data_IF_865403613722
#
_entry.id   IF_865403613722
#
_cell.length_a   1.000
_cell.length_b   1.000
_cell.length_c   1.000
_cell.angle_alpha   90.00
_cell.angle_beta   90.00
_cell.angle_gamma   90.00
#
_symmetry.space_group_name_H-M   'P 1'
#
loop_
_entity.id
_entity.type
_entity.pdbx_description
1 polymer ?
#
# COMPACT_ATOMS: atom_id res chain seq x y z
N UNK A 1 -2.87 1.69 -12.99
CA UNK A 1 -1.86 0.95 -14.31
C UNK A 1 -2.34 -0.55 -13.45
N UNK A 2 -1.82 -0.63 -12.13
CA UNK A 2 -1.74 -1.97 -11.38
C UNK A 2 -2.73 -2.82 -11.82
N UNK A 3 -4.15 -2.75 -12.13
CA UNK A 3 -4.82 -4.21 -12.84
C UNK A 3 -4.71 -4.81 -14.23
N UNK A 4 -4.15 -3.75 -15.12
CA UNK A 4 -3.69 -3.78 -16.53
C UNK A 4 -2.82 -4.36 -17.01
N UNK A 5 -1.71 -4.92 -16.15
CA UNK A 5 -0.17 -5.16 -17.03
C UNK A 5 -0.04 -6.56 -16.58
N UNK A 6 -0.34 -7.24 -15.69
CA UNK A 6 0.13 -9.03 -15.43
C UNK A 6 -0.65 -9.85 -15.96
N UNK A 7 -1.56 -9.03 -17.11
CA UNK A 7 -2.64 -10.67 -18.18
C UNK A 7 -2.53 -10.32 -19.37
N UNK A 8 -1.61 -9.70 -19.84
CA UNK A 8 -1.85 -9.72 -21.43
C UNK A 8 -0.95 -10.61 -22.28
N UNK A 9 -0.46 -12.04 -20.95
CA UNK A 9 0.58 -12.88 -21.29
C UNK A 9 -0.05 -14.37 -22.02
N UNK A 10 -1.48 -14.53 -21.98
CA UNK A 10 -2.72 -15.71 -21.99
C UNK A 10 -3.25 -15.55 -23.07
N UNK A 11 -3.90 -14.42 -23.93
CA UNK A 11 -4.30 -14.32 -25.03
C UNK A 11 -3.43 -13.89 -26.27
N UNK A 12 -2.52 -14.75 -27.20
CA UNK A 12 -2.34 -14.40 -28.16
C UNK A 12 -2.30 -13.48 -29.05
N UNK A 13 -1.89 -12.20 -28.83
CA UNK A 13 -1.56 -11.04 -29.91
C UNK A 13 -2.07 -11.76 -31.47
N UNK A 14 -3.03 -11.99 -31.79
CA UNK A 14 -3.25 -11.92 -33.49
C UNK A 14 -2.30 -11.27 -34.25
N UNK A 15 -1.09 -11.55 -35.18
CA UNK A 15 -0.20 -10.90 -35.68
C UNK A 15 -0.82 -10.36 -36.65
N UNK A 16 -0.86 -8.86 -36.55
CA UNK A 16 -1.34 -7.54 -37.15
C UNK A 16 0.18 -7.47 -38.46
N UNK A 17 -0.49 -8.54 -39.60
CA UNK A 17 0.51 -8.54 -40.40
C UNK A 17 0.09 -7.28 -41.44
N UNK A 18 0.81 -6.21 -41.61
CA UNK A 18 0.57 -5.07 -42.31
C UNK A 18 1.86 -4.78 -43.16
N UNK A 19 1.43 -4.46 -44.43
CA UNK A 19 2.20 -5.14 -45.50
C UNK A 19 3.74 -3.50 -45.55
N UNK A 20 4.47 -3.85 -45.70
CA UNK A 20 5.90 -2.44 -46.27
C UNK A 20 5.29 -2.20 -47.83
N UNK A 21 5.46 -0.60 -46.69
CA UNK A 21 5.71 0.84 -47.73
C UNK A 21 6.95 1.08 -47.67
N UNK A 22 7.44 0.80 -48.93
CA UNK A 22 9.35 1.37 -49.00
C UNK A 22 9.09 2.92 -49.37
N UNK A 23 10.02 3.65 -48.57
CA UNK A 23 10.85 4.39 -48.75
C UNK A 23 12.34 4.59 -48.50
N UNK A 24 12.95 5.08 -50.16
CA UNK A 24 14.19 5.26 -50.65
C UNK A 24 15.33 5.87 -49.53
N UNK A 25 16.73 5.35 -49.51
CA UNK A 25 17.55 5.90 -49.60
C UNK A 25 17.83 7.25 -49.83
N UNK A 26 18.51 8.03 -49.54
CA UNK A 26 19.83 9.15 -49.92
C UNK A 26 20.51 10.05 -48.76
N UNK A 27 21.66 9.97 -48.63
CA UNK A 27 22.41 11.15 -48.11
C UNK A 27 23.46 11.26 -46.84
N UNK A 28 24.36 10.37 -47.57
CA UNK A 28 25.69 10.90 -46.72
C UNK A 28 26.00 11.59 -45.25
N UNK A 29 26.57 11.33 -44.44
CA UNK A 29 27.69 11.46 -43.33
C UNK A 29 28.61 11.29 -42.78
N UNK A 30 29.39 11.14 -43.53
CA UNK A 30 31.24 10.48 -42.72
C UNK A 30 31.40 11.86 -41.61
N UNK A 31 31.85 10.61 -40.81
CA UNK A 31 32.58 11.12 -39.38
C UNK A 31 33.66 10.51 -38.44
N UNK A 32 34.47 9.56 -39.00
CA UNK A 32 36.02 9.32 -38.00
C UNK A 32 35.72 8.92 -36.56
N UNK A 33 36.67 7.55 -37.15
CA UNK A 33 37.59 7.14 -35.79
C UNK A 33 37.55 6.84 -34.00
N UNK A 34 37.49 6.56 -34.13
CA UNK A 34 38.22 5.77 -32.06
C UNK A 34 38.36 4.54 -31.64
N UNK A 35 39.10 3.17 -32.41
CA UNK A 35 39.62 2.21 -31.99
C UNK A 35 40.40 2.38 -30.74
N UNK A 36 40.34 1.87 -29.58
CA UNK A 36 41.16 1.90 -28.34
C UNK A 36 41.02 0.47 -27.96
N UNK A 37 41.74 -0.87 -28.13
CA UNK A 37 42.08 -2.03 -27.49
C UNK A 37 43.02 -1.34 -26.33
N UNK A 38 42.63 -1.55 -24.99
CA UNK A 38 43.62 -2.48 -23.83
C UNK A 38 42.77 -3.03 -23.13
N UNK A 39 43.41 -4.67 -23.33
CA UNK A 39 44.30 -4.97 -22.64
C UNK A 39 43.47 -5.62 -20.86
N UNK A 40 44.33 -6.66 -20.54
CA UNK A 40 44.43 -7.65 -19.57
C UNK A 40 45.04 -6.98 -18.82
N UNK A 41 44.34 -7.38 -17.09
CA UNK A 41 45.01 -6.98 -15.88
C UNK A 41 44.55 -8.23 -14.97
N UNK A 42 44.66 -9.35 -14.90
CA UNK A 42 45.18 -10.40 -13.88
C UNK A 42 46.34 -9.42 -12.68
N UNK A 43 46.36 -9.31 -11.84
CA UNK A 43 47.11 -10.12 -10.73
C UNK A 43 46.95 -9.75 -9.33
N UNK A 44 46.89 -10.31 -8.31
CA UNK A 44 47.99 -10.20 -7.18
C UNK A 44 47.20 -9.78 -6.11
N UNK A 45 46.83 -10.50 -5.04
CA UNK A 45 46.59 -10.92 -3.92
C UNK A 45 47.88 -10.65 -2.78
N UNK A 46 48.09 -10.66 -1.77
CA UNK A 46 48.44 -10.15 0.08
C UNK A 46 49.19 -9.05 0.15
N UNK A 47 49.20 -9.07 1.58
CA UNK A 47 48.93 -9.45 3.08
C UNK A 47 48.59 -8.91 3.97
N UNK A 48 48.61 -9.03 5.25
CA UNK A 48 48.59 -8.44 6.50
C UNK A 48 49.49 -6.97 6.68
N UNK A 49 48.95 -6.53 7.50
CA UNK A 49 50.07 -5.50 8.41
C UNK A 49 49.20 -5.21 9.60
N UNK A 50 50.21 -5.69 10.75
CA UNK A 50 49.77 -6.09 12.14
C UNK A 50 50.94 -4.39 12.94
N UNK A 51 50.48 -3.64 13.81
CA UNK A 51 50.88 -2.93 14.63
C UNK A 51 50.29 -2.31 16.02
N UNK A 52 49.72 -2.79 16.90
CA UNK A 52 51.43 -2.69 18.16
C UNK A 52 50.70 -1.52 18.71
N UNK A 53 50.53 -1.18 19.67
CA UNK A 53 50.28 -0.37 21.22
C UNK A 53 51.14 0.97 20.99
N UNK A 54 50.63 1.75 21.53
CA UNK A 54 50.59 2.98 22.33
C UNK A 54 49.63 3.79 23.48
N UNK A 55 49.92 4.03 24.51
CA UNK A 55 49.00 3.95 25.47
C UNK A 55 49.12 5.87 25.54
N UNK A 56 47.97 6.34 25.36
CA UNK A 56 47.41 7.90 25.60
C UNK A 56 46.35 7.72 27.15
N UNK A 57 47.03 8.34 27.78
CA UNK A 57 46.40 8.61 28.95
C UNK A 57 45.30 10.18 28.37
N UNK A 58 44.12 10.15 28.88
CA UNK A 58 43.33 11.40 28.83
C UNK A 58 42.52 11.18 30.32
N UNK A 59 42.58 11.69 31.12
CA UNK A 59 41.93 12.33 32.03
C UNK A 59 40.13 12.33 31.66
N UNK A 60 39.75 11.84 32.78
CA UNK A 60 38.23 12.05 33.09
C UNK A 60 37.71 13.53 32.61
N UNK A 61 36.38 13.73 32.16
CA UNK A 61 35.50 14.37 32.34
C UNK A 61 34.01 13.81 32.42
N UNK A 62 33.40 12.89 33.10
CA UNK A 62 32.45 12.56 34.10
C UNK A 62 31.40 13.46 33.51
N UNK A 63 31.49 13.82 32.61
CA UNK A 63 29.92 14.78 31.78
C UNK A 63 28.79 13.27 31.73
N UNK A 64 28.27 13.18 33.13
CA UNK A 64 27.25 12.92 32.83
C UNK A 64 26.25 13.86 31.93
N UNK A 65 25.96 13.72 30.53
CA UNK A 65 25.00 13.89 29.65
C UNK A 65 23.76 13.38 30.10
N UNK A 66 22.92 13.87 31.16
CA UNK A 66 21.55 13.84 31.27
C UNK A 66 21.04 14.39 29.26
N UNK A 67 21.54 13.67 29.13
CA UNK A 67 20.76 14.27 27.37
C UNK A 67 19.15 13.81 27.93
N UNK A 68 18.46 15.18 28.06
CA UNK A 68 17.17 15.64 28.02
C UNK A 68 16.96 14.85 26.50
N UNK A 69 16.21 13.96 26.17
CA UNK A 69 15.80 13.35 25.20
C UNK A 69 14.16 14.37 24.85
N UNK A 70 14.41 16.10 24.35
CA UNK A 70 13.85 16.77 24.20
C UNK A 70 12.41 16.81 23.29
N UNK A 71 12.41 15.29 23.07
CA UNK A 71 11.23 14.80 22.53
C UNK A 71 11.52 15.46 20.64
N UNK A 72 11.26 15.18 19.71
CA UNK A 72 11.01 15.53 18.34
C UNK A 72 10.23 17.06 18.71
N UNK A 73 11.01 18.18 17.72
CA UNK A 73 10.32 19.46 17.53
C UNK A 73 8.45 19.45 17.82
N UNK A 74 8.24 20.33 18.40
CA UNK A 74 6.70 19.94 18.14
C UNK A 74 5.86 20.78 16.56
N UNK A 75 6.38 20.47 15.96
CA UNK A 75 6.01 20.56 14.44
C UNK A 75 6.71 19.79 13.19
N UNK A 76 6.77 18.85 14.11
CA UNK A 76 7.59 17.65 13.51
C UNK A 76 6.32 16.63 12.94
N UNK A 77 6.31 16.03 12.29
CA UNK A 77 5.38 15.22 10.95
C UNK A 77 5.58 13.76 11.05
N UNK A 78 5.30 12.69 11.54
CA UNK A 78 5.44 11.60 11.78
C UNK A 78 4.50 10.40 10.91
N UNK A 79 5.31 10.55 9.59
CA UNK A 79 4.47 9.65 8.76
C UNK A 79 4.65 8.15 8.29
N UNK A 80 3.40 7.54 8.29
CA UNK A 80 3.86 5.81 8.23
C UNK A 80 3.39 5.65 7.01
N UNK A 81 3.64 5.19 6.03
CA UNK A 81 3.68 4.17 4.60
C UNK A 81 3.66 3.52 4.74
N UNK A 82 1.85 2.79 4.48
CA UNK A 82 1.65 1.25 4.07
C UNK A 82 2.52 0.28 3.28
N UNK A 83 2.99 -0.77 3.87
CA UNK A 83 3.95 -1.60 2.82
C UNK A 83 3.32 -3.07 2.72
N UNK A 84 2.20 -3.33 3.56
CA UNK A 84 1.13 -4.61 3.03
C UNK A 84 -0.33 -3.78 3.65
N UNK A 85 -1.14 -3.76 2.70
CA UNK A 85 -2.63 -4.22 2.76
C UNK A 85 -3.49 -5.79 2.33
N UNK A 86 -4.40 -5.97 3.26
CA UNK A 86 -5.28 -7.42 2.81
C UNK A 86 -6.63 -6.61 3.16
N UNK A 87 -7.61 -6.74 1.87
CA UNK A 87 -8.81 -7.19 2.45
C UNK A 87 -9.56 -8.20 3.29
N UNK A 88 -9.68 -8.04 4.13
CA UNK A 88 -10.95 -9.64 4.89
C UNK A 88 -11.91 -9.69 5.13
N UNK A 89 -12.78 -8.54 4.88
CA UNK A 89 -14.14 -8.73 4.93
C UNK A 89 -14.46 -7.46 3.79
N UNK A 90 -15.67 -7.45 2.89
CA UNK A 90 -16.23 -8.80 2.48
C UNK A 90 -15.00 -9.32 1.72
N UNK A 91 -15.37 -10.57 1.52
CA UNK A 91 -14.37 -10.89 0.14
C UNK A 91 -15.04 -10.46 -1.33
N UNK A 92 -13.85 -10.66 -2.47
CA UNK A 92 -14.17 -10.12 -3.84
C UNK A 92 -14.51 -11.14 -3.80
N UNK A 93 -15.73 -11.47 -4.85
CA UNK A 93 -16.23 -12.54 -5.95
C UNK A 93 -16.09 -12.46 -7.36
N UNK A 94 -15.64 -13.69 -8.32
CA UNK A 94 -15.95 -13.49 -9.60
C UNK A 94 -17.17 -14.29 -10.53
N UNK A 95 -17.55 -14.52 -11.45
CA UNK A 95 -18.20 -15.45 -12.26
C UNK A 95 -17.17 -16.22 -13.26
N UNK A 96 -16.47 -17.26 -12.86
CA UNK A 96 -15.75 -17.90 -13.91
C UNK A 96 -16.29 -18.58 -14.28
N UNK A 97 -16.35 -19.07 -15.58
CA UNK A 97 -16.75 -20.76 -16.67
C UNK A 97 -17.85 -20.32 -17.16
N UNK A 98 -18.00 -18.99 -17.49
CA UNK A 98 -19.74 -18.07 -17.47
C UNK A 98 -20.76 -18.55 -17.10
N UNK A 99 -20.26 -18.04 -15.34
CA UNK A 99 -21.93 -18.51 -14.87
C UNK A 99 -21.52 -19.47 -14.00
N UNK A 100 -20.74 -20.42 -13.97
CA UNK A 100 -20.75 -21.81 -13.90
C UNK A 100 -20.24 -22.09 -12.16
N UNK A 101 -18.66 -21.28 -11.63
CA UNK A 101 -17.90 -21.02 -10.44
C UNK A 101 -18.27 -19.33 -10.21
N UNK A 102 -18.96 -19.34 -8.73
CA UNK A 102 -18.23 -18.42 -8.10
C UNK A 102 -17.17 -18.36 -7.00
N UNK A 103 -15.85 -17.76 -7.61
CA UNK A 103 -14.79 -17.87 -7.34
C UNK A 103 -14.47 -16.42 -6.98
N UNK A 104 -13.92 -16.90 -5.47
CA UNK A 104 -13.84 -16.44 -4.21
C UNK A 104 -12.03 -15.81 -4.67
N UNK A 105 -11.52 -14.20 -5.33
CA UNK A 105 -10.65 -13.92 -5.60
C UNK A 105 -9.78 -13.36 -5.01
N UNK A 106 -9.97 -13.06 -3.72
CA UNK A 106 -9.15 -12.11 -2.40
C UNK A 106 -8.08 -12.34 -2.26
N UNK A 107 -7.55 -13.79 -1.79
CA UNK A 107 -6.65 -13.98 -1.14
C UNK A 107 -6.06 -15.27 -2.29
N UNK A 108 -6.86 -15.82 -3.03
CA UNK A 108 -6.37 -16.85 -4.40
C UNK A 108 -7.33 -16.85 -5.35
N UNK A 109 -6.49 -16.89 -6.71
CA UNK A 109 -7.42 -17.24 -7.78
C UNK A 109 -6.85 -18.44 -8.29
N UNK A 110 -7.81 -19.46 -8.99
CA UNK A 110 -8.05 -20.59 -9.47
C UNK A 110 -7.00 -20.81 -10.87
N UNK A 111 -7.20 -19.39 -11.31
CA UNK A 111 -6.24 -19.26 -12.62
C UNK A 111 -4.68 -18.79 -12.88
N UNK A 112 -4.45 -18.62 -11.67
CA UNK A 112 -3.17 -18.45 -11.11
C UNK A 112 -3.11 -16.86 -11.70
N UNK A 113 -3.62 -16.08 -11.62
CA UNK A 113 -3.62 -15.08 -11.61
C UNK A 113 -3.57 -14.20 -10.48
N UNK A 114 -3.18 -12.98 -10.07
CA UNK A 114 -2.94 -12.19 -8.83
C UNK A 114 -4.15 -12.03 -7.92
N UNK A 115 -4.36 -12.33 -7.39
CA UNK A 115 -5.21 -12.49 -6.18
C UNK A 115 -5.53 -10.51 -5.73
N UNK A 116 -7.15 -10.28 -5.23
CA UNK A 116 -6.81 -8.94 -4.77
C UNK A 116 -5.96 -7.91 -4.04
N UNK A 117 -5.63 -8.98 -3.15
CA UNK A 117 -4.81 -8.85 -2.00
C UNK A 117 -3.42 -8.74 -3.06
N UNK A 118 -3.12 -9.72 -3.51
CA UNK A 118 -1.39 -9.73 -4.75
C UNK A 118 -1.72 -8.07 -4.94
N UNK A 119 -2.39 -7.83 -5.65
CA UNK A 119 -2.87 -6.91 -6.38
C UNK A 119 -2.36 -5.52 -5.88
N UNK A 120 -3.33 -5.26 -4.94
CA UNK A 120 -2.96 -4.13 -3.20
C UNK A 120 -1.41 -4.12 -3.38
N UNK A 121 -0.78 -5.49 -2.53
CA UNK A 121 0.69 -5.21 -2.14
C UNK A 121 1.51 -5.46 -3.06
N UNK A 122 1.26 -5.39 -4.74
CA UNK A 122 2.02 -4.99 -5.92
C UNK A 122 2.00 -3.92 -6.09
N UNK A 123 1.07 -2.85 -5.88
CA UNK A 123 0.91 -1.48 -6.21
C UNK A 123 1.53 -0.89 -4.99
N UNK A 124 1.52 -1.20 -3.91
CA UNK A 124 2.22 -0.52 -2.74
C UNK A 124 3.60 -0.80 -2.50
N UNK A 125 4.26 -1.92 -3.29
CA UNK A 125 5.91 -1.99 -3.03
C UNK A 125 6.55 -1.88 -4.33
N UNK A 126 5.66 -1.69 -5.69
CA UNK A 126 6.64 -1.64 -6.62
C UNK A 126 5.63 -0.35 -7.79
N UNK A 127 6.56 -0.25 -8.64
CA UNK A 127 6.42 1.35 -9.88
C UNK A 127 6.44 0.04 -11.28
N UNK A 128 5.21 0.29 -11.45
CA UNK A 128 4.29 -0.41 -12.79
C UNK A 128 5.71 -0.36 -14.20
N UNK A 129 6.61 -1.74 -14.14
CA UNK A 129 7.27 -1.88 -15.42
C UNK A 129 7.38 -1.46 -16.31
N UNK A 130 5.66 -1.49 -16.69
CA UNK A 130 5.14 -1.41 -18.15
C UNK A 130 5.03 0.46 -18.59
N UNK A 131 4.80 1.20 -17.35
CA UNK A 131 4.95 2.45 -17.25
C UNK A 131 5.56 3.27 -16.21
N UNK A 132 7.13 3.32 -16.13
CA UNK A 132 7.33 3.26 -14.65
C UNK A 132 7.47 5.17 -14.70
N UNK A 133 7.08 5.23 -13.48
CA UNK A 133 7.28 6.79 -13.13
C UNK A 133 8.09 7.11 -12.34
N UNK A 134 8.82 6.25 -11.52
CA UNK A 134 9.61 6.46 -10.03
C UNK A 134 9.06 6.35 -9.09
N UNK A 135 6.99 6.50 -9.09
CA UNK A 135 6.69 6.31 -8.12
C UNK A 135 5.82 4.89 -7.42
N UNK A 136 5.86 4.92 -6.51
CA UNK A 136 4.94 3.50 -6.56
C UNK A 136 3.43 3.78 -6.64
N UNK A 137 3.09 2.61 -7.63
CA UNK A 137 1.77 3.35 -7.93
C UNK A 137 0.42 3.55 -6.81
N UNK A 138 0.61 3.00 -5.68
CA UNK A 138 -0.37 3.34 -4.82
C UNK A 138 0.33 3.64 -3.30
N UNK A 139 0.10 5.07 -2.96
CA UNK A 139 0.65 5.24 -1.52
C UNK A 139 -0.03 5.62 -0.88
N UNK A 140 -0.49 4.87 0.55
CA UNK A 140 -1.50 5.68 1.61
C UNK A 140 -0.83 5.61 2.76
N UNK A 141 -0.71 7.28 3.20
CA UNK A 141 -0.14 7.34 4.34
C UNK A 141 -0.57 7.65 5.68
N UNK A 142 -0.14 7.08 6.99
CA UNK A 142 -0.74 8.26 8.66
C UNK A 142 0.36 9.22 8.54
N UNK A 143 -0.11 10.43 8.87
CA UNK A 143 0.56 11.32 9.35
C UNK A 143 0.23 11.23 11.00
N UNK A 144 1.13 11.53 11.79
CA UNK A 144 0.93 12.19 13.02
C UNK A 144 1.62 13.90 13.57
N UNK A 145 0.88 14.32 14.29
CA UNK A 145 1.15 16.28 14.33
C UNK A 145 1.23 16.40 16.01
N UNK A 146 2.37 16.27 16.79
CA UNK A 146 3.52 15.11 16.34
C UNK A 146 2.63 13.72 16.93
N UNK A 147 3.58 12.77 16.58
CA UNK A 147 3.51 11.67 17.38
C UNK A 147 3.52 11.18 18.85
N UNK A 148 2.30 10.99 19.63
CA UNK A 148 2.53 10.87 21.04
C UNK A 148 2.01 9.42 21.72
N UNK A 149 3.31 8.61 21.87
CA UNK A 149 2.77 7.28 22.19
C UNK A 149 2.49 7.17 23.88
N UNK A 150 2.66 8.13 24.88
CA UNK A 150 2.42 7.68 25.91
C UNK A 150 1.01 7.35 26.06
N UNK A 151 0.64 6.57 27.48
CA UNK A 151 -0.85 5.99 27.45
C UNK A 151 -1.67 7.31 27.97
N UNK A 152 -2.75 7.21 27.38
CA UNK A 152 -3.69 8.04 26.68
C UNK A 152 -3.51 9.39 26.43
N UNK A 153 -2.23 9.29 25.80
CA UNK A 153 -1.91 10.19 24.82
C UNK A 153 -2.74 10.61 23.46
N UNK A 154 -3.21 12.31 23.03
CA UNK A 154 -4.32 12.47 21.65
C UNK A 154 -3.66 13.02 21.04
N UNK A 155 -3.46 13.32 19.76
CA UNK A 155 -3.30 14.33 19.08
C UNK A 155 -3.93 14.17 17.39
N UNK A 156 -3.62 15.15 16.66
CA UNK A 156 -4.43 15.39 15.42
C UNK A 156 -3.31 14.48 14.39
N UNK A 157 -3.81 13.30 13.52
CA UNK A 157 -3.67 12.75 12.75
C UNK A 157 -4.52 12.84 11.05
N UNK A 158 -3.69 12.62 10.32
CA UNK A 158 -3.93 12.51 8.90
C UNK A 158 -3.93 11.19 7.94
N UNK A 159 -4.96 11.23 7.30
CA UNK A 159 -5.29 9.78 6.07
C UNK A 159 -4.79 10.78 5.09
N UNK A 160 -3.95 9.97 4.12
CA UNK A 160 -3.63 10.48 3.12
C UNK A 160 -3.23 9.49 1.99
N UNK A 161 -3.81 9.81 0.59
CA UNK A 161 -3.32 9.37 -0.44
C UNK A 161 -1.89 10.25 -0.76
N UNK A 162 -0.91 8.91 -0.99
CA UNK A 162 0.46 9.85 -1.62
C UNK A 162 0.88 9.75 -2.73
N UNK A 163 2.39 10.06 -3.15
CA UNK A 163 3.26 9.58 -4.27
C UNK A 163 4.34 9.71 -3.44
N UNK A 164 5.21 8.09 -3.63
CA UNK A 164 5.92 7.94 -3.00
C UNK A 164 7.20 7.51 -3.97
N UNK A 165 8.25 8.23 -3.92
CA UNK A 165 9.59 7.84 -4.84
C UNK A 165 9.75 5.95 -4.26
N UNK A 166 10.36 5.45 -5.49
CA UNK A 166 11.09 4.37 -5.56
C UNK A 166 12.62 4.58 -5.67
N UNK A 167 13.60 4.18 -4.57
CA UNK A 167 12.96 3.29 -3.15
C UNK A 167 12.50 4.47 -2.59
N UNK A 168 11.44 4.03 -1.54
CA UNK A 168 10.44 5.29 -1.14
C UNK A 168 11.96 5.64 -0.21
N UNK A 169 12.30 6.81 -0.19
CA UNK A 169 12.90 7.68 0.18
C UNK A 169 12.13 9.08 0.63
N UNK A 170 11.07 9.70 -0.17
CA UNK A 170 10.14 10.52 0.06
C UNK A 170 8.99 10.12 -0.28
N UNK A 171 7.99 10.88 0.31
CA UNK A 171 6.39 11.00 0.13
C UNK A 171 5.85 12.20 0.07
N UNK A 172 5.06 12.66 -0.84
CA UNK A 172 4.19 14.02 -0.65
C UNK A 172 2.93 13.40 -0.54
N UNK A 173 1.90 14.48 -0.59
CA UNK A 173 0.61 14.44 -0.95
C UNK A 173 0.05 14.27 -2.40
N UNK A 174 -0.57 13.29 -2.95
CA UNK A 174 -0.99 12.89 -4.28
C UNK A 174 -1.98 14.49 -4.69
N UNK A 175 -1.36 14.70 -5.94
CA UNK A 175 -1.81 15.54 -6.72
C UNK A 175 -2.96 15.65 -6.35
N UNK A 176 -4.16 16.82 -6.24
CA UNK A 176 -5.87 16.73 -6.41
C UNK A 176 -6.21 15.93 -5.71
N UNK A 177 -5.57 15.40 -4.20
CA UNK A 177 -5.99 14.75 -3.11
C UNK A 177 -5.99 15.64 -1.83
N UNK A 178 -6.84 15.81 -0.84
CA UNK A 178 -6.85 16.36 0.53
C UNK A 178 -6.60 15.81 1.74
N UNK A 179 -5.85 16.30 2.86
CA UNK A 179 -6.26 15.44 3.86
C UNK A 179 -7.46 15.12 4.23
N UNK A 180 -7.23 13.68 4.97
CA UNK A 180 -8.34 12.84 5.75
C UNK A 180 -8.22 13.53 7.02
N UNK A 181 -8.59 14.28 7.63
CA UNK A 181 -8.17 15.11 9.20
C UNK A 181 -8.79 14.02 10.44
N UNK A 182 -8.37 13.63 11.04
CA UNK A 182 -9.29 13.21 12.19
C UNK A 182 -8.14 13.22 13.95
N UNK A 183 -8.16 12.59 14.73
CA UNK A 183 -7.35 12.48 15.77
C UNK A 183 -7.95 10.82 16.08
N UNK A 184 -6.45 10.83 17.18
CA UNK A 184 -5.65 9.44 17.70
C UNK A 184 -5.78 9.47 18.95
N UNK A 185 -6.17 8.59 19.67
CA UNK A 185 -5.97 8.28 21.46
C UNK A 185 -4.72 7.00 21.22
N UNK A 186 -3.68 7.40 22.20
CA UNK A 186 -3.09 6.07 22.30
C UNK A 186 -3.23 5.62 23.84
N UNK A 187 -2.69 4.06 23.79
CA UNK A 187 -2.95 2.87 24.32
C UNK A 187 -1.80 1.98 24.98
N UNK A 188 -1.51 1.78 26.27
CA UNK A 188 -0.18 1.42 26.20
C UNK A 188 -0.43 -0.17 26.52
N UNK A 189 -1.73 -0.63 26.88
CA UNK A 189 -2.48 -2.05 26.76
C UNK A 189 -3.73 -2.31 26.48
N UNK A 190 -4.06 -3.53 26.22
CA UNK A 190 -5.40 -3.74 25.72
C UNK A 190 -5.63 -3.60 24.12
N UNK A 191 -7.37 -3.37 24.09
CA UNK A 191 -7.32 -3.82 22.84
C UNK A 191 -8.03 -1.73 22.29
N UNK A 192 -7.30 -1.40 20.43
CA UNK A 192 -7.08 -0.44 19.98
C UNK A 192 -8.65 -0.66 19.16
N UNK A 193 -8.74 -1.40 18.64
CA UNK A 193 -9.82 -2.11 17.68
C UNK A 193 -9.83 -3.44 17.30
N UNK A 194 -11.19 -4.07 17.53
CA UNK A 194 -11.91 -5.46 17.37
C UNK A 194 -12.91 -5.29 16.01
N UNK A 195 -12.59 -5.92 15.13
CA UNK A 195 -13.27 -6.45 14.26
C UNK A 195 -15.14 -6.67 14.33
N UNK A 196 -16.23 -5.43 14.36
CA UNK A 196 -17.25 -5.91 15.20
C UNK A 196 -17.99 -6.89 14.33
N UNK A 197 -18.17 -8.03 15.28
CA UNK A 197 -18.87 -9.59 14.56
C UNK A 197 -20.26 -9.72 14.29
N UNK A 198 -20.88 -8.35 14.85
CA UNK A 198 -22.49 -7.62 13.76
C UNK A 198 -22.38 -7.34 12.28
N UNK A 199 -21.04 -7.33 12.19
CA UNK A 199 -20.37 -7.14 10.74
C UNK A 199 -19.23 -7.57 10.49
N UNK A 200 -18.92 -8.78 10.52
CA UNK A 200 -18.46 -9.75 9.80
C UNK A 200 -19.55 -10.81 9.28
N UNK A 201 -19.10 -11.26 7.86
CA UNK A 201 -19.29 -12.19 7.12
C UNK A 201 -19.69 -13.94 7.78
N UNK A 202 -21.22 -13.95 7.14
CA UNK A 202 -21.41 -15.33 8.14
C UNK A 202 -20.71 -16.36 7.21
N UNK A 203 -20.33 -16.10 6.45
CA UNK A 203 -19.17 -16.87 5.21
C UNK A 203 -17.96 -17.76 6.40
N UNK A 204 -17.72 -16.87 7.27
CA UNK A 204 -16.62 -16.53 7.84
C UNK A 204 -15.25 -17.32 7.22
N UNK A 205 -14.68 -15.89 6.39
CA UNK A 205 -13.83 -15.55 5.79
C UNK A 205 -12.28 -16.13 6.76
N UNK A 206 -11.32 -16.46 5.91
CA UNK A 206 -9.90 -16.80 6.50
C UNK A 206 -8.77 -16.39 5.68
N UNK A 207 -7.84 -15.80 6.43
CA UNK A 207 -7.99 -14.83 7.57
C UNK A 207 -9.01 -13.83 7.76
N UNK A 208 -9.64 -14.31 9.25
CA UNK A 208 -10.52 -13.00 10.04
C UNK A 208 -9.76 -12.01 9.94
N UNK A 209 -10.51 -10.48 9.48
CA UNK A 209 -9.88 -9.63 10.12
C UNK A 209 -9.14 -9.30 11.48
N UNK A 210 -7.94 -8.21 11.72
CA UNK A 210 -7.17 -8.61 12.26
C UNK A 210 -7.91 -7.62 13.69
N UNK A 211 -7.43 -7.97 14.80
CA UNK A 211 -7.32 -7.22 15.79
C UNK A 211 -6.07 -6.72 16.68
N UNK A 212 -6.06 -4.85 16.74
CA UNK A 212 -5.12 -4.67 17.29
C UNK A 212 -4.87 -4.12 18.53
N UNK A 213 -3.76 -4.31 19.41
CA UNK A 213 -3.22 -4.38 20.41
C UNK A 213 -2.65 -3.64 21.02
N UNK A 214 -2.89 -3.14 22.04
CA UNK A 214 -1.69 -2.19 23.13
C UNK A 214 -0.07 -3.10 22.84
N UNK A 215 0.75 -2.14 22.66
CA UNK A 215 0.92 -0.49 22.71
C UNK A 215 0.12 -0.27 21.45
N UNK A 216 -0.63 0.71 21.22
CA UNK A 216 -1.25 0.94 19.75
C UNK A 216 -1.74 2.48 19.98
N UNK A 217 -2.34 2.38 18.77
CA UNK A 217 -3.40 4.27 18.56
C UNK A 217 -4.59 3.20 18.23
N UNK A 218 -5.46 4.20 18.03
CA UNK A 218 -7.00 4.15 17.80
C UNK A 218 -7.41 5.58 17.57
N UNK A 219 -7.79 5.70 15.44
CA UNK A 219 -8.52 7.34 15.16
C UNK A 219 -9.66 6.99 15.91
N UNK A 220 -10.16 8.70 15.57
CA UNK A 220 -11.50 9.03 15.64
C UNK A 220 -12.13 8.69 14.65
N UNK A 221 -13.45 8.26 13.86
CA UNK A 221 -14.20 7.81 12.85
C UNK A 221 -14.52 9.25 11.93
N UNK A 222 -13.59 9.07 10.80
CA UNK A 222 -13.71 9.85 9.76
C UNK A 222 -13.85 9.23 8.23
N UNK A 223 -14.94 10.45 7.04
CA UNK A 223 -14.79 9.79 5.88
C UNK A 223 -13.48 9.83 5.18
N UNK A 224 -12.70 8.51 4.68
CA UNK A 224 -11.74 8.28 3.57
C UNK A 224 -12.24 8.24 2.49
N UNK A 225 -11.78 8.47 1.34
CA UNK A 225 -11.13 7.70 0.35
C UNK A 225 -10.06 7.36 -0.18
N UNK A 226 -10.18 5.71 -0.51
CA UNK A 226 -8.64 5.22 -1.35
C UNK A 226 -8.57 5.84 -2.69
N UNK A 227 -7.70 6.08 -3.53
CA UNK A 227 -7.05 6.35 -4.10
C UNK A 227 -6.57 5.07 -4.96
N UNK A 228 -7.08 4.68 -5.77
CA UNK A 228 -6.09 3.62 -6.41
C UNK A 228 -5.34 4.12 -7.80
N UNK A 229 -5.83 5.22 -8.30
CA UNK A 229 -5.47 5.93 -9.33
C UNK A 229 -6.55 5.61 -10.32
N UNK A 230 -7.00 4.28 -10.43
CA UNK A 230 -7.47 3.35 -11.49
C UNK A 230 -9.20 3.97 -11.04
N UNK A 231 -9.72 4.00 -9.96
CA UNK A 231 -10.64 4.40 -9.27
C UNK A 231 -11.00 4.61 -8.09
N UNK A 232 -11.80 5.17 -7.15
CA UNK A 232 -12.01 5.69 -6.40
C UNK A 232 -12.75 5.12 -5.18
N UNK A 233 -12.02 4.61 -3.68
CA UNK A 233 -13.62 3.95 -3.55
C UNK A 233 -13.60 4.73 -1.83
N UNK A 234 -14.62 5.11 -1.79
CA UNK A 234 -15.00 5.77 -0.51
C UNK A 234 -15.23 4.93 0.24
N UNK A 235 -15.15 5.49 1.61
CA UNK A 235 -15.24 4.40 3.16
C UNK A 235 -15.98 5.84 4.08
N UNK A 236 -17.10 5.65 4.51
CA UNK A 236 -17.81 6.32 5.44
C UNK A 236 -17.66 5.93 6.66
N UNK A 237 -17.29 6.52 7.92
CA UNK A 237 -16.89 6.24 9.52
C UNK A 237 -15.72 5.28 9.84
N UNK A 238 -14.87 5.84 8.99
CA UNK A 238 -13.55 4.46 8.73
C UNK A 238 -13.37 4.88 10.21
N UNK A 239 -12.31 3.85 10.83
CA UNK A 239 -11.65 3.98 12.12
C UNK A 239 -10.16 3.41 11.09
N UNK A 240 -9.17 3.55 11.70
CA UNK A 240 -7.74 3.25 11.84
C UNK A 240 -7.00 3.53 12.94
N UNK A 241 -6.56 1.85 13.65
CA UNK A 241 -5.61 1.53 14.58
C UNK A 241 -4.62 0.45 14.40
N UNK A 242 -3.39 0.73 14.93
CA UNK A 242 -2.01 -0.18 14.72
C UNK A 242 -1.82 0.21 15.66
N UNK A 243 -0.72 -1.57 16.20
CA UNK A 243 -0.11 -1.79 17.25
C UNK A 243 1.27 -0.94 16.60
N UNK A 244 1.97 -0.25 17.69
CA UNK A 244 3.59 0.45 17.41
C UNK A 244 4.60 -0.59 17.09
N UNK A 245 5.21 -0.30 16.80
CA UNK A 245 6.68 -1.33 16.36
C UNK A 245 7.63 -0.53 16.96
N UNK A 246 8.29 -0.22 18.00
CA UNK A 246 9.29 0.49 18.68
C UNK A 246 8.74 2.00 19.60
N UNK A 247 9.55 2.33 20.41
CA UNK A 247 8.94 3.60 21.55
C UNK A 247 10.17 4.59 20.84
N UNK A 248 10.70 5.69 20.22
CA UNK A 248 9.40 6.17 19.43
C UNK A 248 9.69 5.14 18.07
N UNK A 249 8.39 5.15 17.59
CA UNK A 249 7.78 3.96 16.47
C UNK A 249 8.49 4.07 15.26
N UNK A 250 9.33 3.56 14.69
CA UNK A 250 9.41 3.09 13.53
C UNK A 250 8.91 2.18 12.36
N UNK A 251 7.89 1.73 12.43
CA UNK A 251 6.82 1.34 12.13
C UNK A 251 5.36 0.73 12.51
N UNK A 252 4.53 0.55 12.15
CA UNK A 252 2.75 -0.11 12.44
C UNK A 252 3.13 -1.45 12.10
N UNK A 253 1.60 -2.40 13.25
CA UNK A 253 2.00 -3.95 12.58
C UNK A 253 0.81 -3.99 13.33
N UNK A 254 0.04 -5.22 12.93
CA UNK A 254 -0.81 -5.55 13.33
C UNK A 254 -2.65 -4.90 13.25
N UNK A 255 -2.52 -3.70 11.70
CA UNK A 255 -3.31 -2.65 11.69
C UNK A 255 -4.48 -2.90 10.74
N UNK A 256 -5.57 -2.10 11.66
CA UNK A 256 -6.92 -2.88 10.98
C UNK A 256 -7.18 -1.34 10.44
N UNK A 257 -7.71 -1.11 9.36
CA UNK A 257 -8.77 -0.08 9.16
C UNK A 257 -10.31 -0.42 8.55
N UNK A 258 -10.83 0.12 8.97
CA UNK A 258 -12.85 0.13 9.22
C UNK A 258 -13.25 0.62 8.48
N UNK A 259 -14.19 0.31 7.58
CA UNK A 259 -14.87 1.73 7.05
C UNK A 259 -16.31 0.77 6.28
N UNK A 260 -17.19 2.09 6.31
CA UNK A 260 -18.13 1.29 5.31
C UNK A 260 -18.37 1.66 4.12
N UNK A 261 -18.82 1.10 3.17
CA UNK A 261 -18.87 1.24 1.85
C UNK A 261 -20.71 1.56 1.40
N UNK A 262 -20.61 2.25 1.45
CA UNK A 262 -22.51 2.37 0.74
C UNK A 262 -22.86 1.59 -1.01
N UNK A 263 -24.04 1.25 -0.95
CA UNK A 263 -24.71 1.02 -1.93
C UNK A 263 -24.33 1.63 -3.15
N UNK A 264 -25.03 3.06 -2.70
CA UNK A 264 -25.62 3.55 -3.41
C UNK A 264 -23.84 3.87 -4.19
N UNK A 265 -22.34 4.05 -3.21
CA UNK A 265 -20.94 4.58 -3.75
C UNK A 265 -20.37 3.18 -4.42
N UNK A 266 -20.60 2.02 -3.95
CA UNK A 266 -20.24 0.78 -4.49
C UNK A 266 -20.87 0.38 -5.87
N UNK A 267 -22.28 1.03 -6.20
CA UNK A 267 -22.96 1.38 -7.59
C UNK A 267 -22.17 2.42 -8.19
N UNK A 268 -21.80 3.61 -7.46
CA UNK A 268 -21.37 4.42 -8.74
C UNK A 268 -19.74 4.38 -8.56
N UNK A 269 -19.31 3.03 -8.08
CA UNK A 269 -17.61 3.61 -8.94
C UNK A 269 -17.10 2.29 -9.38
N UNK A 270 -17.06 2.90 -11.02
CA UNK A 270 -17.11 2.33 -11.76
C UNK A 270 -15.73 1.61 -11.69
N UNK A 271 -15.42 0.39 -12.53
CA UNK A 271 -14.07 -0.48 -12.50
C UNK A 271 -13.39 0.08 -13.60
N UNK A 272 -12.20 -0.06 -13.78
CA UNK A 272 -11.51 -0.13 -15.16
C UNK A 272 -11.68 -0.89 -16.10
N UNK A 273 -11.78 -1.17 -16.94
CA UNK A 273 -12.25 -1.76 -18.10
C UNK A 273 -11.54 -2.77 -18.28
N UNK A 274 -9.75 -3.06 -17.94
CA UNK A 274 -9.58 -4.19 -17.59
C UNK A 274 -10.24 -5.14 -16.66
N UNK A 275 -10.59 -4.60 -15.40
CA UNK A 275 -11.11 -5.40 -14.75
C UNK A 275 -12.53 -5.73 -15.00
N UNK A 276 -13.04 -4.85 -16.11
CA UNK A 276 -14.33 -5.69 -16.29
C UNK A 276 -14.32 -6.62 -17.27
N UNK A 277 -13.61 -6.56 -18.05
CA UNK A 277 -13.40 -7.68 -18.74
C UNK A 277 -12.91 -8.66 -18.27
N UNK A 278 -11.70 -8.72 -17.08
CA UNK A 278 -11.76 -10.24 -16.53
C UNK A 278 -12.87 -10.59 -15.68
N UNK A 279 -13.42 -9.61 -14.76
CA UNK A 279 -14.43 -10.55 -14.32
C UNK A 279 -15.88 -10.07 -14.27
N UNK A 280 -16.17 -9.40 -15.44
CA UNK A 280 -17.50 -9.08 -16.13
C UNK A 280 -18.01 -8.30 -15.46
N UNK A 281 -17.64 -7.71 -13.89
CA UNK A 281 -18.08 -6.78 -13.59
C UNK A 281 -18.11 -5.59 -13.72
N UNK A 282 -18.78 -4.42 -14.17
CA UNK A 282 -18.69 -3.21 -14.19
C UNK A 282 -18.77 -2.04 -13.37
N UNK A 283 -19.05 -2.65 -12.04
CA UNK A 283 -18.76 -1.71 -10.68
C UNK A 283 -18.39 -2.45 -9.65
N UNK A 284 -18.15 -1.95 -8.42
CA UNK A 284 -17.52 -2.73 -7.40
C UNK A 284 -18.50 -3.50 -6.08
N UNK A 285 -19.84 -2.73 -6.45
CA UNK A 285 -21.08 -3.52 -6.20
C UNK A 285 -21.29 -4.98 -6.47
N UNK A 286 -21.15 -5.18 -8.06
CA UNK A 286 -21.23 -6.51 -8.60
C UNK A 286 -19.71 -7.88 -8.12
N UNK A 287 -19.27 -7.13 -7.33
CA UNK A 287 -17.73 -7.94 -7.06
C UNK A 287 -18.09 -8.17 -5.36
N UNK A 288 -18.81 -7.86 -4.49
CA UNK A 288 -19.17 -7.96 -3.20
C UNK A 288 -20.67 -9.10 -3.30
N UNK A 289 -20.45 -10.22 -2.48
CA UNK A 289 -21.44 -10.40 -1.60
C UNK A 289 -23.01 -9.67 -1.54
N UNK A 290 -24.20 -10.06 -1.58
CA UNK A 290 -25.23 -9.30 -1.57
C UNK A 290 -25.45 -8.05 -2.75
N UNK A 291 -24.10 -7.86 -3.06
CA UNK A 291 -24.49 -7.14 -4.32
C UNK A 291 -25.33 -7.25 -5.85
N UNK A 292 -26.20 -6.66 -6.51
CA UNK A 292 -26.85 -7.36 -7.60
C UNK A 292 -25.74 -7.32 -8.53
N UNK A 293 -25.64 -8.75 -9.32
CA UNK A 293 -25.04 -9.72 -10.17
C UNK A 293 -24.08 -10.35 -9.57
N UNK A 294 -23.64 -9.92 -8.26
CA UNK A 294 -22.76 -11.36 -7.92
C UNK A 294 -23.74 -12.84 -7.90
N UNK A 295 -22.41 -13.28 -7.99
CA UNK A 295 -22.39 -14.70 -8.06
C UNK A 295 -22.41 -15.93 -6.93
N UNK A 296 -21.99 -14.94 -5.40
CA UNK A 296 -21.92 -15.78 -4.04
C UNK A 296 -22.91 -16.29 -3.53
N UNK A 297 -23.13 -16.86 -3.24
CA UNK A 297 -24.38 -17.76 -2.71
C UNK A 297 -25.07 -16.96 -1.23
N UNK A 298 -24.25 -16.05 -0.42
CA UNK A 298 -24.04 -15.17 0.89
C UNK A 298 -24.70 -13.98 0.73
N UNK A 299 -24.93 -13.42 1.40
CA UNK A 299 -24.93 -11.64 1.81
C UNK A 299 -24.22 -11.19 3.01
N UNK A 300 -23.17 -10.26 2.59
CA UNK A 300 -22.27 -9.49 3.13
C UNK A 300 -22.84 -7.88 3.95
N UNK A 301 -24.35 -7.95 2.68
CA UNK A 301 -24.72 -6.04 3.34
C UNK A 301 -24.69 -6.46 4.24
N UNK A 302 -24.53 -5.25 5.06
CA UNK A 302 -25.20 -4.72 6.51
C UNK A 302 -26.01 -3.65 6.58
N UNK A 303 -27.52 -3.90 5.93
CA UNK A 303 -28.15 -2.92 5.49
C UNK A 303 -28.00 -2.32 4.00
N UNK A 304 -27.43 -1.17 4.03
CA UNK A 304 -27.33 -0.69 3.00
C UNK A 304 -25.78 -0.34 1.72
N UNK A 305 -25.15 -1.09 2.38
CA UNK A 305 -23.69 -1.12 2.18
C UNK A 305 -23.06 -2.51 3.05
N UNK A 306 -21.55 -2.28 2.65
CA UNK A 306 -20.81 -3.06 3.78
C UNK A 306 -19.45 -2.15 4.20
N UNK A 307 -19.76 -3.34 5.80
CA UNK A 307 -18.50 -2.59 6.13
C UNK A 307 -17.48 -3.52 5.94
N UNK A 308 -16.06 -2.63 5.11
CA UNK A 308 -15.08 -2.81 4.47
C UNK A 308 -13.40 -2.88 5.68
N UNK A 309 -13.07 -4.65 6.36
CA UNK A 309 -12.10 -4.62 6.86
C UNK A 309 -10.83 -4.82 6.34
N UNK A 310 -10.12 -4.03 6.52
CA UNK A 310 -8.56 -4.36 5.75
C UNK A 310 -7.40 -3.79 6.73
N UNK A 311 -6.76 -5.39 6.57
CA UNK A 311 -5.18 -5.62 7.61
C UNK A 311 -4.23 -4.29 6.72
N UNK A 312 -3.42 -4.22 7.66
CA UNK A 312 -2.06 -3.47 7.05
C UNK A 312 -1.25 -3.48 8.11
N UNK A 313 -0.03 -3.28 7.42
CA UNK A 313 1.41 -2.81 7.96
C UNK A 313 1.78 -1.32 7.33
N UNK A 314 2.75 -0.59 8.10
CA UNK A 314 3.31 0.20 7.75
C UNK A 314 4.92 0.64 8.40
N UNK A 315 5.56 1.46 7.61
CA UNK A 315 6.64 1.92 7.94
C UNK A 315 6.92 3.15 8.02
N UNK A 316 7.75 3.83 8.90
CA UNK A 316 7.93 5.38 8.67
C UNK A 316 8.96 5.82 7.97
N UNK A 317 8.24 6.87 7.10
CA UNK A 317 8.87 7.53 5.97
C UNK A 317 9.13 8.98 5.91
N UNK A 318 10.03 9.42 5.08
CA UNK A 318 10.69 11.02 5.38
C UNK A 318 8.74 11.57 4.59
N UNK A 319 8.70 12.94 5.35
CA UNK A 319 7.45 13.52 4.62
C UNK A 319 7.53 14.53 3.70
N UNK A 320 7.03 15.35 3.10
CA UNK A 320 7.72 16.75 2.74
C UNK A 320 6.41 17.63 2.00
N UNK A 321 5.34 16.93 2.26
CA UNK A 321 3.74 17.81 2.28
C UNK A 321 3.50 18.40 3.43
N UNK A 322 2.90 20.28 3.12
CA UNK A 322 2.60 20.56 4.34
C UNK A 322 1.11 20.28 4.46
#
# INVERSE_FOLDING_TARGET
MVLSCSLLALSGCPGDDGPAATTNEDGTGTGTTGMVTSDDVDTTSSPMDTTTDGPMMTTGGDETSTGEDTGPPPDEVEAFRFTEMFVRDPHFYVSALGGLICADVTDNVPTGDPSINDQFNDAINSDDPMMPDGNLDLSLVLLFRPLDQADAAAGDMDFANAVCTVPPIECDLQEGTDFFQTTYVSMSEGTCLEPDPAHLSPAGYNPQPGTTTGPCFTADPTDVIINTGDFSLPLGDAVIAAQYEGDPADGLVSGTLRGFLSLDDAEATMLPREIQMQTGASVISELLPGGAGNCADHDDMDGDGWWMYVDFEARRVPWVGN
#
